data_IF_007656340579
#
_entry.id   IF_007656340579
#
_cell.length_a   1.000
_cell.length_b   1.000
_cell.length_c   1.000
_cell.angle_alpha   90.00
_cell.angle_beta   90.00
_cell.angle_gamma   90.00
#
_symmetry.space_group_name_H-M   'P 1'
#
loop_
_entity.id
_entity.type
_entity.pdbx_description
1 polymer ?
#
# COMPACT_ATOMS: atom_id res chain seq x y z
N UNK A 1 11.32 -23.87 -4.52
CA UNK A 1 10.46 -23.51 -5.50
C UNK A 1 10.75 -21.82 -5.94
N UNK A 2 11.23 -21.44 -6.65
CA UNK A 2 11.62 -19.62 -6.28
C UNK A 2 10.35 -19.03 -7.42
N UNK A 3 9.84 -17.82 -7.30
CA UNK A 3 9.07 -16.92 -8.17
C UNK A 3 9.96 -15.80 -8.16
N UNK A 4 9.94 -15.22 -9.79
CA UNK A 4 10.30 -14.18 -9.90
C UNK A 4 9.35 -13.45 -10.89
N UNK A 5 9.68 -12.04 -10.02
CA UNK A 5 8.44 -10.94 -10.48
C UNK A 5 8.88 -9.38 -11.43
N UNK A 6 8.79 -9.55 -12.49
CA UNK A 6 8.59 -8.27 -13.12
C UNK A 6 7.69 -6.93 -13.01
N UNK A 7 8.68 -6.24 -12.11
CA UNK A 7 8.14 -4.76 -11.95
C UNK A 7 7.46 -4.23 -13.66
N UNK A 8 5.70 -3.58 -13.41
CA UNK A 8 5.21 -3.31 -14.32
C UNK A 8 5.55 -1.65 -14.60
N UNK A 9 6.10 -1.31 -13.52
CA UNK A 9 6.00 0.46 -13.62
C UNK A 9 6.88 0.55 -11.99
N UNK A 10 6.45 2.25 -12.14
CA UNK A 10 6.91 2.94 -10.68
C UNK A 10 6.46 3.59 -10.48
N UNK A 11 6.68 4.18 -8.70
CA UNK A 11 5.79 5.11 -7.89
C UNK A 11 6.83 6.33 -8.02
N UNK A 12 6.16 7.21 -8.42
CA UNK A 12 6.50 8.61 -8.29
C UNK A 12 5.96 9.39 -6.75
N UNK A 13 6.68 10.02 -5.81
CA UNK A 13 6.06 9.99 -4.54
C UNK A 13 6.98 11.47 -3.92
N UNK A 14 6.34 12.08 -3.23
CA UNK A 14 7.05 13.36 -2.81
C UNK A 14 8.05 12.39 -1.19
N UNK A 15 7.87 11.02 -1.09
CA UNK A 15 8.42 10.51 0.00
C UNK A 15 9.78 10.18 -0.37
N UNK A 16 10.82 10.61 -0.01
CA UNK A 16 12.20 10.44 -0.38
C UNK A 16 13.03 9.18 0.54
N UNK A 17 12.59 9.29 2.36
CA UNK A 17 13.36 8.77 2.94
C UNK A 17 12.52 7.91 4.15
N UNK A 18 12.89 6.71 4.48
CA UNK A 18 12.51 6.47 5.65
C UNK A 18 11.66 7.35 6.77
N UNK A 19 10.26 7.50 6.72
CA UNK A 19 9.94 8.68 7.70
C UNK A 19 9.37 9.65 7.14
N UNK A 20 9.33 9.27 5.78
CA UNK A 20 8.67 10.85 5.08
C UNK A 20 7.29 10.09 4.82
N UNK A 21 7.30 8.50 4.53
CA UNK A 21 6.24 8.25 3.88
C UNK A 21 5.06 8.06 5.32
N UNK A 22 3.62 7.97 5.58
CA UNK A 22 2.98 7.97 6.10
C UNK A 22 2.96 6.30 7.24
N UNK A 23 2.70 5.78 7.90
CA UNK A 23 2.61 4.70 8.00
C UNK A 23 1.42 4.01 7.43
N UNK A 24 0.35 4.53 6.96
CA UNK A 24 -0.57 4.42 6.45
C UNK A 24 -0.96 5.11 5.03
N UNK A 25 -1.10 4.79 3.85
CA UNK A 25 -1.12 5.84 2.67
C UNK A 25 -2.01 6.32 2.58
N UNK A 26 -3.41 5.83 3.19
CA UNK A 26 -4.96 5.93 3.10
C UNK A 26 -5.17 7.31 4.40
N UNK A 27 -4.47 7.55 5.37
CA UNK A 27 -4.00 8.63 6.38
C UNK A 27 -3.91 9.77 6.23
N UNK A 28 -3.16 9.97 4.38
CA UNK A 28 -3.16 11.26 4.11
C UNK A 28 -3.75 11.03 2.65
N UNK A 29 -3.90 12.22 2.06
CA UNK A 29 -4.28 12.56 0.87
C UNK A 29 -3.19 13.06 0.17
N UNK A 30 -2.14 12.60 0.05
CA UNK A 30 -0.51 13.24 -0.82
C UNK A 30 -0.97 12.57 -2.07
N UNK A 31 -1.00 13.12 -3.25
CA UNK A 31 -0.74 12.88 -4.11
C UNK A 31 0.54 12.18 -4.66
N UNK A 32 0.69 11.27 -5.57
CA UNK A 32 1.37 10.54 -6.05
C UNK A 32 1.10 10.23 -7.26
N UNK A 33 2.06 9.48 -8.36
CA UNK A 33 1.79 8.90 -9.56
C UNK A 33 2.59 7.64 -9.68
N UNK A 34 1.42 7.03 -10.55
CA UNK A 34 2.17 5.28 -10.96
C UNK A 34 2.57 5.60 -12.64
N UNK A 35 3.28 5.31 -12.70
CA UNK A 35 4.30 5.27 -14.13
C UNK A 35 3.97 3.79 -14.15
N UNK A 36 3.86 3.44 -15.33
CA UNK A 36 3.44 2.21 -15.77
C UNK A 36 4.48 2.14 -17.18
N UNK A 37 5.16 1.18 -16.98
CA UNK A 37 5.86 0.74 -18.07
C UNK A 37 5.25 0.79 -19.82
N UNK A 38 5.68 0.89 -21.25
CA UNK A 38 5.19 1.22 -22.14
C UNK A 38 5.24 -0.28 -22.99
N UNK A 39 5.49 -1.72 -22.02
CA UNK A 39 5.38 -2.56 -22.73
C UNK A 39 4.03 -3.06 -21.89
N UNK A 40 3.74 -2.05 -20.87
CA UNK A 40 2.57 -2.94 -20.01
C UNK A 40 0.97 -2.13 -19.89
N UNK A 41 0.96 -0.86 -20.80
CA UNK A 41 0.26 -0.16 -20.86
C UNK A 41 -1.03 -0.28 -21.48
N UNK A 42 -0.63 -1.15 -22.62
CA UNK A 42 -1.85 -1.93 -23.20
C UNK A 42 -3.44 -2.62 -21.69
N UNK A 43 -2.52 -3.20 -20.68
CA UNK A 43 -2.88 -3.62 -19.70
C UNK A 43 -4.16 -2.31 -18.95
N UNK A 44 -3.56 -1.48 -19.04
CA UNK A 44 -4.85 0.13 -18.58
C UNK A 44 -5.96 0.19 -18.76
N UNK A 45 -6.26 -0.55 -20.09
CA UNK A 45 -7.48 -0.23 -20.72
C UNK A 45 -8.83 -0.24 -20.34
N UNK A 46 -9.89 0.59 -19.89
CA UNK A 46 -10.57 0.60 -19.40
C UNK A 46 -10.57 0.97 -17.59
N UNK A 47 -9.37 1.37 -17.33
CA UNK A 47 -8.62 1.58 -15.92
C UNK A 47 -9.41 3.07 -15.42
N UNK A 48 -9.71 3.97 -16.32
CA UNK A 48 -10.45 5.01 -15.88
C UNK A 48 -12.20 5.19 -15.51
N UNK A 49 -12.29 3.99 -15.88
CA UNK A 49 -13.83 3.45 -15.21
C UNK A 49 -14.08 3.33 -13.71
N UNK A 50 -12.17 3.19 -13.14
CA UNK A 50 -12.41 2.81 -11.80
C UNK A 50 -12.08 4.06 -10.99
N UNK A 51 -12.45 4.18 -9.60
CA UNK A 51 -12.43 4.99 -8.29
C UNK A 51 -11.28 4.87 -7.26
N UNK A 52 -11.18 3.51 -7.44
CA UNK A 52 -10.79 3.56 -6.40
C UNK A 52 -9.49 1.89 -7.43
N UNK A 53 -8.38 1.54 -6.65
CA UNK A 53 -7.24 0.62 -7.07
C UNK A 53 -6.56 0.11 -5.70
N UNK A 54 -6.28 -1.24 -6.23
CA UNK A 54 -5.33 -2.24 -5.06
C UNK A 54 -4.30 -1.55 -6.30
N UNK A 55 -3.04 -1.52 -5.17
CA UNK A 55 -1.54 -1.57 -6.12
C UNK A 55 -0.93 -2.46 -4.97
N UNK A 56 -0.30 -3.16 -5.61
CA UNK A 56 0.64 -4.10 -5.16
C UNK A 56 2.45 -3.51 -6.09
N UNK A 57 3.12 -3.30 -4.91
CA UNK A 57 4.39 -2.53 -4.58
C UNK A 57 5.73 -3.82 -4.28
N UNK A 58 6.96 -2.99 -4.57
CA UNK A 58 8.22 -4.37 -4.26
C UNK A 58 8.68 -3.04 -3.19
N UNK A 59 8.41 -3.06 -1.89
CA UNK A 59 9.37 -2.17 -0.61
C UNK A 59 10.93 -2.86 -0.74
N UNK A 60 11.52 -2.50 -1.87
CA UNK A 60 12.66 -2.95 -2.06
C UNK A 60 13.94 -2.41 -0.98
N UNK A 61 13.47 -1.34 -0.21
CA UNK A 61 14.47 -1.36 1.02
C UNK A 61 14.21 -1.89 2.20
N UNK A 62 13.15 -2.91 2.16
CA UNK A 62 13.21 -3.39 3.02
C UNK A 62 14.08 -5.01 3.50
N UNK A 63 14.14 -5.17 4.72
CA UNK A 63 15.00 -5.77 5.32
C UNK A 63 14.07 -7.34 5.17
N UNK A 64 14.27 -8.16 4.82
CA UNK A 64 13.54 -9.44 4.27
C UNK A 64 13.63 -10.55 5.42
N UNK A 65 14.76 -9.96 6.23
CA UNK A 65 15.26 -11.07 7.49
C UNK A 65 13.97 -11.32 8.59
N UNK A 66 14.00 -10.03 8.63
CA UNK A 66 12.62 -10.10 9.86
C UNK A 66 11.43 -10.58 9.81
N UNK A 67 11.33 -11.47 10.68
CA UNK A 67 9.60 -12.07 11.08
C UNK A 67 9.07 -11.59 12.45
N UNK A 68 9.45 -10.58 12.88
CA UNK A 68 8.98 -9.67 14.18
C UNK A 68 9.06 -8.44 13.70
N UNK A 69 7.93 -7.65 14.13
CA UNK A 69 8.05 -6.24 14.01
C UNK A 69 6.99 -5.78 15.34
N UNK A 70 7.21 -4.69 16.03
CA UNK A 70 6.79 -3.97 16.94
C UNK A 70 5.63 -2.91 16.52
N UNK A 71 4.40 -2.97 16.16
CA UNK A 71 3.34 -2.33 15.48
C UNK A 71 3.82 -0.54 16.49
N UNK A 72 3.84 0.28 15.62
CA UNK A 72 3.02 1.72 16.14
C UNK A 72 1.88 1.86 17.78
N UNK A 73 2.82 1.93 18.73
CA UNK A 73 1.85 1.79 19.71
C UNK A 73 1.47 0.77 20.44
N UNK A 74 2.03 -0.50 20.04
CA UNK A 74 2.00 -1.76 20.77
C UNK A 74 3.06 -1.77 21.93
N UNK A 75 2.93 -2.16 22.70
CA UNK A 75 3.79 -2.48 24.05
C UNK A 75 4.88 -3.55 23.59
N UNK A 76 4.70 -4.34 22.67
CA UNK A 76 5.54 -5.98 22.45
C UNK A 76 4.78 -6.42 21.11
N UNK A 77 6.07 -6.66 20.52
CA UNK A 77 5.82 -6.91 19.05
C UNK A 77 5.23 -8.52 18.51
N UNK A 78 4.94 -8.24 17.09
CA UNK A 78 4.01 -9.32 17.32
C UNK A 78 4.68 -9.94 15.36
N UNK A 79 4.07 -11.06 15.51
CA UNK A 79 5.34 -11.71 13.68
C UNK A 79 4.70 -11.04 12.91
N UNK A 80 5.43 -10.98 11.72
CA UNK A 80 5.06 -9.62 10.62
C UNK A 80 4.19 -10.01 9.51
N UNK A 81 3.46 -11.24 9.86
CA UNK A 81 2.43 -11.76 9.29
C UNK A 81 1.13 -11.56 9.98
N UNK A 82 1.08 -10.77 11.33
CA UNK A 82 -0.15 -10.50 12.25
C UNK A 82 0.27 -9.06 12.19
N UNK A 83 1.37 -8.19 11.03
CA UNK A 83 1.49 -6.85 10.78
C UNK A 83 0.88 -6.23 9.72
N UNK A 84 1.47 -5.01 8.78
CA UNK A 84 1.29 -4.69 8.03
C UNK A 84 3.01 -3.98 8.15
N UNK A 85 3.90 -4.78 8.55
CA UNK A 85 5.57 -4.00 8.62
C UNK A 85 5.67 -4.28 7.41
N UNK A 86 6.80 -3.53 6.98
CA UNK A 86 7.66 -3.17 5.26
C UNK A 86 8.32 -4.83 5.76
N UNK A 87 8.90 -4.93 6.41
CA UNK A 87 10.24 -5.66 6.73
C UNK A 87 9.52 -7.26 6.77
N UNK A 88 9.86 -8.24 5.61
CA UNK A 88 8.94 -9.32 5.80
C UNK A 88 9.57 -9.90 4.48
N UNK A 89 9.44 -11.41 4.20
CA UNK A 89 10.42 -12.23 3.71
C UNK A 89 9.74 -11.79 2.65
N UNK A 90 8.36 -11.58 2.13
CA UNK A 90 8.41 -10.97 0.38
C UNK A 90 7.83 -9.79 0.44
N UNK A 91 8.94 -8.05 0.90
CA UNK A 91 8.05 -7.12 0.70
C UNK A 91 7.36 -6.72 -0.35
N UNK A 92 5.99 -7.59 -0.27
CA UNK A 92 5.00 -6.86 -1.12
C UNK A 92 4.23 -5.91 -0.40
N UNK A 93 3.93 -4.55 -0.46
CA UNK A 93 3.19 -3.57 -0.04
C UNK A 93 2.03 -3.70 -0.68
N UNK A 94 0.77 -2.84 -0.41
CA UNK A 94 -0.43 -3.05 -0.50
C UNK A 94 -1.82 -1.89 -0.04
N UNK A 95 -1.41 -1.19 -0.91
CA UNK A 95 -1.98 -0.14 -1.39
C UNK A 95 -3.53 0.05 -2.23
N UNK A 96 -4.28 0.87 -1.07
CA UNK A 96 -5.64 0.85 -1.73
C UNK A 96 -5.49 3.09 -2.36
N UNK A 97 -5.83 3.14 -3.12
CA UNK A 97 -5.37 4.51 -3.40
C UNK A 97 -6.84 4.67 -4.28
N UNK A 98 -7.27 5.86 -4.25
CA UNK A 98 -8.34 7.28 -5.35
C UNK A 98 -7.54 7.37 -6.23
N UNK A 99 -8.30 6.41 -7.72
CA UNK A 99 -7.94 7.28 -8.88
C UNK A 99 -8.11 8.60 -9.19
N UNK A 100 -7.52 9.75 -9.38
CA UNK A 100 -7.69 10.99 -9.67
C UNK A 100 -8.02 11.31 -10.98
N UNK A 101 -7.29 10.79 -11.97
CA UNK A 101 -6.97 10.84 -13.10
C UNK A 101 -6.01 10.05 -13.96
N UNK A 102 -5.96 10.11 -15.27
CA UNK A 102 -4.78 9.22 -16.17
C UNK A 102 -4.71 9.82 -17.14
N UNK A 103 -3.20 10.09 -17.34
CA UNK A 103 -2.60 10.43 -18.69
C UNK A 103 -1.67 9.77 -19.17
N UNK A 104 -2.01 8.85 -20.56
CA UNK A 104 -1.32 7.92 -21.03
C UNK A 104 -0.99 6.73 -19.95
N UNK A 105 0.07 6.60 -19.92
CA UNK A 105 0.45 5.15 -18.96
C UNK A 105 0.76 5.98 -17.41
N UNK A 106 0.77 6.79 -17.16
CA UNK A 106 0.47 7.29 -15.66
C UNK A 106 -1.07 8.07 -15.38
N UNK A 107 -1.19 7.30 -14.01
CA UNK A 107 -2.20 7.49 -12.86
C UNK A 107 -1.65 8.39 -12.34
N UNK A 108 -2.32 9.35 -12.17
CA UNK A 108 -2.29 10.16 -10.54
C UNK A 108 -3.20 9.56 -9.41
N UNK A 109 -2.65 9.83 -8.21
CA UNK A 109 -3.33 9.12 -7.59
C UNK A 109 -3.19 9.37 -5.81
N UNK A 110 -4.42 9.11 -4.92
CA UNK A 110 -4.25 9.65 -3.63
C UNK A 110 -4.34 8.08 -2.43
N UNK A 111 -3.11 8.18 -1.72
CA UNK A 111 -3.49 7.28 -0.94
C UNK A 111 -2.28 5.84 -0.37
N UNK A 112 -1.15 6.30 -1.43
CA UNK A 112 -0.31 5.43 -0.78
C UNK A 112 1.14 6.15 -0.10
N UNK A 113 1.79 4.87 0.57
CA UNK A 113 2.62 5.17 1.18
C UNK A 113 4.14 4.36 0.66
N UNK A 114 4.23 4.17 -0.32
CA UNK A 114 5.38 4.08 -0.81
C UNK A 114 6.59 5.26 -1.42
N UNK A 115 7.76 4.98 -1.11
CA UNK A 115 8.96 5.60 -1.32
C UNK A 115 8.91 5.90 -2.55
N UNK A 116 9.57 7.36 -3.09
CA UNK A 116 9.87 7.44 -4.73
C UNK A 116 10.92 6.76 -5.10
N UNK A 117 10.17 5.88 -6.41
CA UNK A 117 11.50 5.20 -6.92
C UNK A 117 10.96 3.67 -6.94
N UNK A 118 9.86 3.72 -5.82
CA UNK A 118 9.18 1.97 -5.75
C UNK A 118 8.75 1.27 -6.90
N UNK A 119 9.33 -0.17 -6.79
CA UNK A 119 8.42 -0.59 -7.91
C UNK A 119 7.13 -0.99 -7.79
N UNK A 120 6.49 -0.87 -9.02
CA UNK A 120 4.86 -1.44 -8.79
C UNK A 120 5.06 -3.06 -9.55
N UNK A 121 4.30 -3.90 -8.66
CA UNK A 121 4.05 -5.30 -9.35
C UNK A 121 2.70 -5.61 -9.83
N UNK A 122 1.91 -4.63 -9.38
CA UNK A 122 0.54 -5.33 -9.99
C UNK A 122 -0.28 -4.06 -9.89
N UNK A 123 -1.71 -4.22 -10.73
CA UNK A 123 -2.60 -2.96 -10.14
C UNK A 123 -4.20 -3.99 -10.23
N UNK A 124 -5.06 -3.68 -9.91
CA UNK A 124 -6.35 -4.41 -9.76
C UNK A 124 -7.42 -3.41 -9.41
N UNK A 125 -8.77 -3.51 -9.33
CA UNK A 125 -9.83 -2.66 -9.55
C UNK A 125 -10.28 -3.12 -7.99
N UNK A 126 -10.53 -1.71 -7.21
CA UNK A 126 -11.22 -2.18 -5.78
C UNK A 126 -12.65 -2.40 -6.27
N UNK A 127 -13.27 -3.10 -5.15
CA UNK A 127 -14.35 -3.95 -5.62
C UNK A 127 -15.38 -3.55 -4.14
N UNK A 128 -15.71 -2.78 -3.65
CA UNK A 128 -16.33 -2.85 -2.17
C UNK A 128 -17.25 -3.32 -1.51
N UNK A 129 -18.35 -4.06 -2.87
CA UNK A 129 -19.05 -5.06 -2.26
C UNK A 129 -18.22 -6.69 -2.21
N UNK A 130 -17.13 -6.63 -2.27
CA UNK A 130 -16.25 -7.88 -2.32
C UNK A 130 -15.10 -7.66 -1.34
N UNK A 131 -14.72 -6.40 -1.74
CA UNK A 131 -13.16 -6.25 -0.73
C UNK A 131 -13.58 -5.79 0.64
N UNK A 132 -14.29 -5.02 0.87
CA UNK A 132 -14.75 -4.54 2.15
C UNK A 132 -15.64 -5.93 3.59
N UNK A 133 -15.13 -5.99 4.59
CA UNK A 133 -15.33 -6.88 4.80
C UNK A 133 -15.43 -6.16 6.57
N UNK A 134 -17.02 -5.40 6.99
CA UNK A 134 -17.24 -4.84 8.13
C UNK A 134 -17.08 -5.63 9.19
N UNK A 135 -16.41 -4.95 9.83
CA UNK A 135 -16.03 -5.21 11.24
C UNK A 135 -14.96 -6.06 11.77
N UNK A 136 -14.45 -6.34 10.25
CA UNK A 136 -13.14 -7.24 10.38
C UNK A 136 -12.06 -6.57 11.96
N UNK A 137 -10.96 -7.49 12.62
CA UNK A 137 -10.20 -6.85 13.56
C UNK A 137 -9.08 -7.34 13.16
N UNK A 138 -7.90 -6.50 13.50
CA UNK A 138 -6.41 -6.63 13.40
C UNK A 138 -5.72 -6.67 14.68
N UNK A 139 -5.03 -8.17 15.00
CA UNK A 139 -4.38 -8.68 16.01
C UNK A 139 -5.45 -8.92 16.73
N UNK A 140 -5.02 -9.55 18.35
CA UNK A 140 -5.71 -10.07 19.39
C UNK A 140 -6.57 -8.86 20.00
N UNK A 141 -7.50 -9.21 20.63
CA UNK A 141 -8.64 -8.50 20.87
C UNK A 141 -8.88 -7.98 22.56
N UNK A 142 -9.73 -6.43 22.74
CA UNK A 142 -10.91 -5.77 21.80
C UNK A 142 -10.85 -4.60 22.50
N UNK A 143 -11.88 -3.71 21.53
CA UNK A 143 -11.74 -2.43 21.85
C UNK A 143 -12.14 -2.09 23.25
N UNK A 144 -11.74 -1.53 24.18
CA UNK A 144 -11.94 -1.24 25.59
C UNK A 144 -12.92 -0.37 25.51
N UNK A 145 -14.20 -0.24 26.24
CA UNK A 145 -15.15 0.36 26.26
C UNK A 145 -14.52 1.68 27.22
N UNK A 146 -14.32 2.35 26.38
CA UNK A 146 -13.75 3.99 26.94
C UNK A 146 -13.07 4.81 26.26
N UNK A 147 -12.59 4.32 25.05
CA UNK A 147 -11.87 5.01 23.90
C UNK A 147 -12.64 6.04 23.03
N UNK A 148 -13.47 6.90 23.78
CA UNK A 148 -14.12 8.28 23.21
C UNK A 148 -13.70 9.34 23.99
N UNK A 149 -12.26 9.68 23.89
CA UNK A 149 -12.15 10.77 23.81
C UNK A 149 -11.35 11.68 22.56
N UNK A 150 -12.26 11.96 21.57
CA UNK A 150 -11.84 12.99 20.81
C UNK A 150 -11.00 14.35 21.80
N UNK A 151 -9.57 14.43 21.36
CA UNK A 151 -8.98 15.72 21.31
C UNK A 151 -6.99 15.17 21.21
N UNK A 152 -7.44 16.38 19.72
CA UNK A 152 -6.10 16.88 18.77
C UNK A 152 -4.92 16.12 18.18
#
# INVERSE_FOLDING_TARGET
MTIELAPIGVIRSPYRVQGDAPRQGRLRDTTATIEIFEEYAPGLRDVEHCTHLFVLYWLDRADRTLLSATPPGAGESRGVFATRSPNRPNPIGLGIVNLLGMEGSTLTVQGLDALDGTPVLDLKPYVSSLDCISGAVTGSVPPSPGALDSRI
#
